data_IF_512899583477
#
_entry.id   IF_512899583477
#
_cell.length_a   1.000
_cell.length_b   1.000
_cell.length_c   1.000
_cell.angle_alpha   90.00
_cell.angle_beta   90.00
_cell.angle_gamma   90.00
#
_symmetry.space_group_name_H-M   'P 1'
#
loop_
_entity.id
_entity.type
_entity.pdbx_description
1 polymer ?
#
# COMPACT_ATOMS: atom_id res chain seq x y z
N UNK A 1 -2.25 -2.44 -17.30
CA UNK A 1 -1.65 -3.96 -17.55
C UNK A 1 -1.40 -3.89 -16.07
N UNK A 2 -2.46 -4.85 -15.25
CA UNK A 2 -2.47 -4.86 -13.90
C UNK A 2 -1.09 -6.01 -13.48
N UNK A 3 0.12 -5.94 -12.70
CA UNK A 3 1.62 -6.98 -12.90
C UNK A 3 0.51 -8.06 -12.20
N UNK A 4 1.02 -8.76 -12.82
CA UNK A 4 0.90 -10.58 -12.24
C UNK A 4 1.15 -11.09 -11.35
N UNK A 5 2.04 -9.92 -10.64
CA UNK A 5 2.89 -10.60 -9.10
C UNK A 5 2.53 -9.67 -8.08
N UNK A 6 1.23 -8.98 -8.49
CA UNK A 6 0.19 -8.50 -7.46
C UNK A 6 -0.69 -8.99 -6.57
N UNK A 7 -0.82 -8.59 -5.31
CA UNK A 7 -2.07 -9.68 -4.52
C UNK A 7 -2.59 -8.67 -3.84
N UNK A 8 -3.90 -8.25 -4.67
CA UNK A 8 -4.97 -7.11 -4.29
C UNK A 8 -6.01 -7.06 -2.99
N UNK A 9 -6.22 -6.10 -2.67
CA UNK A 9 -6.79 -5.91 -1.39
C UNK A 9 -7.99 -5.34 -1.86
N UNK A 10 -8.82 -5.27 -1.10
CA UNK A 10 -10.25 -4.86 -1.85
C UNK A 10 -10.19 -3.05 -1.15
N UNK A 11 -9.74 -2.54 -0.47
CA UNK A 11 -9.31 -1.63 -0.01
C UNK A 11 -8.30 -0.45 -0.94
N UNK A 12 -8.18 -1.17 -2.37
CA UNK A 12 -7.35 -0.12 -3.27
C UNK A 12 -6.39 -0.66 -2.98
N UNK A 13 -5.50 -1.52 -2.48
CA UNK A 13 -4.21 -1.69 -1.81
C UNK A 13 -3.19 -2.64 -2.48
N UNK A 14 -2.14 -3.02 -2.69
CA UNK A 14 -1.76 -4.20 -3.07
C UNK A 14 -0.45 -4.97 -2.61
N UNK A 15 0.18 -6.01 -2.23
CA UNK A 15 1.20 -6.54 -1.83
C UNK A 15 1.93 -7.13 -2.85
N UNK A 16 3.32 -7.36 -3.42
CA UNK A 16 4.00 -7.75 -4.02
C UNK A 16 5.25 -8.65 -3.03
N UNK A 17 5.21 -9.97 -3.17
CA UNK A 17 5.59 -10.88 -2.11
C UNK A 17 6.96 -11.84 -2.86
N UNK A 18 8.32 -11.09 -2.28
CA UNK A 18 9.86 -11.30 -2.52
C UNK A 18 10.52 -12.29 -1.46
N UNK A 19 10.24 -13.45 -1.53
CA UNK A 19 10.77 -14.69 -0.54
C UNK A 19 10.11 -13.55 0.79
N UNK A 20 10.54 -13.32 2.02
CA UNK A 20 10.40 -13.12 3.21
C UNK A 20 10.33 -11.59 3.18
N UNK A 21 10.08 -10.64 2.53
CA UNK A 21 9.92 -9.88 2.12
C UNK A 21 8.79 -9.05 1.34
N UNK A 22 8.11 -7.97 1.56
CA UNK A 22 6.97 -8.17 1.27
C UNK A 22 6.56 -5.93 1.06
N UNK A 23 6.49 -5.82 -0.35
CA UNK A 23 6.45 -4.24 -0.77
C UNK A 23 5.12 -4.18 -0.50
N UNK A 24 4.53 -2.87 -0.05
CA UNK A 24 2.89 -2.73 0.24
C UNK A 24 2.77 -1.61 -0.60
N UNK A 25 1.58 -0.89 -1.16
CA UNK A 25 1.13 0.02 -1.82
C UNK A 25 -0.14 0.32 -2.47
N UNK A 26 -0.89 1.66 -2.53
CA UNK A 26 -1.83 1.87 -2.93
C UNK A 26 -1.94 1.66 -4.44
N UNK A 27 -3.16 1.33 -5.37
CA UNK A 27 -3.00 0.71 -6.81
C UNK A 27 -3.65 2.06 -8.05
N UNK A 28 -3.86 1.91 -8.85
CA UNK A 28 -3.74 2.98 -9.94
C UNK A 28 -4.83 3.41 -9.53
N UNK A 29 -6.09 2.89 -9.18
CA UNK A 29 -6.98 3.37 -9.05
C UNK A 29 -7.44 4.28 -7.69
N UNK A 30 -7.00 3.90 -6.74
CA UNK A 30 -6.73 5.03 -5.50
C UNK A 30 -6.32 6.25 -5.04
N UNK A 31 -4.79 6.29 -6.39
CA UNK A 31 -3.97 7.42 -6.37
C UNK A 31 -4.81 8.33 -7.57
N UNK A 32 -5.47 7.81 -8.43
CA UNK A 32 -6.54 8.70 -9.51
C UNK A 32 -7.41 9.39 -8.67
N UNK A 33 -8.12 8.72 -7.90
CA UNK A 33 -9.25 9.09 -6.39
C UNK A 33 -8.82 10.08 -5.93
N UNK A 34 -6.92 10.02 -5.32
CA UNK A 34 -6.88 10.85 -4.56
C UNK A 34 -6.40 12.06 -5.01
N UNK A 35 -5.85 12.31 -6.20
CA UNK A 35 -5.30 13.27 -7.21
C UNK A 35 -3.71 13.78 -7.08
N UNK A 36 -3.02 14.44 -6.63
CA UNK A 36 -1.65 15.14 -6.54
C UNK A 36 -1.81 14.43 -4.94
N UNK A 37 -0.90 13.96 -4.52
CA UNK A 37 -0.77 13.30 -3.42
C UNK A 37 0.51 14.41 -2.71
N UNK A 38 -0.03 15.32 -1.61
CA UNK A 38 0.88 16.29 -0.84
C UNK A 38 1.88 15.65 0.27
N UNK A 39 1.05 14.22 1.27
CA UNK A 39 1.82 13.94 1.90
C UNK A 39 1.02 12.45 2.11
N UNK A 40 1.96 11.70 2.79
CA UNK A 40 2.67 10.31 3.09
C UNK A 40 3.21 9.82 4.86
N UNK A 41 2.22 9.72 5.84
CA UNK A 41 2.68 8.71 7.06
C UNK A 41 2.54 7.81 6.54
N UNK A 42 3.88 7.32 7.13
CA UNK A 42 4.24 5.17 7.22
C UNK A 42 4.92 5.16 8.36
N UNK A 43 4.49 4.28 9.00
CA UNK A 43 5.45 3.18 10.29
C UNK A 43 6.87 3.26 10.56
N UNK A 44 7.22 3.78 11.47
CA UNK A 44 8.74 3.90 11.87
C UNK A 44 9.23 2.32 11.43
N UNK A 45 10.62 2.31 10.83
CA UNK A 45 11.37 1.26 10.54
C UNK A 45 11.45 0.34 12.35
N UNK A 46 10.91 -1.25 12.09
CA UNK A 46 10.71 -1.93 12.93
C UNK A 46 9.78 -1.65 14.21
N UNK A 47 8.61 -1.31 13.13
CA UNK A 47 7.34 -1.38 13.85
C UNK A 47 6.99 -2.93 13.51
N UNK A 48 6.32 -3.48 14.40
CA UNK A 48 5.75 -4.71 14.28
C UNK A 48 3.97 -4.55 13.81
N UNK A 49 3.75 -5.34 12.41
CA UNK A 49 1.97 -5.09 12.48
C UNK A 49 1.35 -6.31 11.98
N UNK A 50 0.33 -5.96 12.26
CA UNK A 50 -1.33 -7.62 12.16
C UNK A 50 -1.53 -7.17 10.86
N UNK A 51 -2.08 -8.35 10.17
CA UNK A 51 -3.20 -8.28 9.36
C UNK A 51 -4.40 -6.95 9.64
N UNK A 52 -4.77 -6.63 8.96
CA UNK A 52 -5.96 -5.31 9.14
C UNK A 52 -5.49 -4.22 10.02
N UNK A 53 -3.97 -4.02 10.66
CA UNK A 53 -3.72 -3.20 11.14
C UNK A 53 -3.44 -1.96 10.29
N UNK A 54 -4.26 -0.59 10.91
CA UNK A 54 -3.44 0.94 9.79
C UNK A 54 -2.05 0.59 9.55
N UNK A 55 -1.59 0.34 8.35
CA UNK A 55 -0.20 0.48 7.84
C UNK A 55 0.03 2.34 7.59
N UNK A 56 -1.07 3.36 7.55
CA UNK A 56 -0.69 4.93 7.32
C UNK A 56 -1.35 5.55 6.75
N UNK A 57 -0.92 6.53 5.92
CA UNK A 57 -1.94 7.42 5.82
C UNK A 57 -1.30 7.62 4.50
N UNK A 58 -2.00 8.69 3.30
CA UNK A 58 -1.84 9.24 2.12
C UNK A 58 -3.19 10.46 2.26
N UNK A 59 -2.52 11.53 1.79
CA UNK A 59 -3.40 12.83 1.50
C UNK A 59 -3.01 13.35 -0.09
N UNK A 60 -3.98 14.02 -0.33
CA UNK A 60 -3.45 15.28 -1.26
C UNK A 60 -4.00 16.60 -1.44
#
# INVERSE_FOLDING_TARGET
MEPQDLRFHKEHEWIRVEGKKATLGISHFAQDALGDVVFVDVPKVGTSLQAEDQLGEVES
#
